data_IF_204125152608
#
_entry.id   IF_204125152608
#
_cell.length_a   1.000
_cell.length_b   1.000
_cell.length_c   1.000
_cell.angle_alpha   90.00
_cell.angle_beta   90.00
_cell.angle_gamma   90.00
#
_symmetry.space_group_name_H-M   'P 1'
#
loop_
_entity.id
_entity.type
_entity.pdbx_description
1 polymer ?
#
# COMPACT_ATOMS: atom_id res chain seq x y z
N UNK A 1 -2.05 10.92 -5.21
CA UNK A 1 -0.48 10.60 -5.54
C UNK A 1 -0.04 10.62 -7.07
N UNK A 2 -0.85 10.57 -8.16
CA UNK A 2 -0.73 10.12 -9.68
C UNK A 2 0.64 11.86 -9.92
N UNK A 3 -0.37 12.84 -9.48
CA UNK A 3 0.30 14.04 -9.97
C UNK A 3 1.94 14.19 -9.68
N UNK A 4 2.24 13.55 -8.31
CA UNK A 4 3.49 14.07 -8.32
C UNK A 4 4.52 13.09 -8.26
N UNK A 5 3.67 11.90 -8.65
CA UNK A 5 4.85 10.72 -9.30
C UNK A 5 5.05 11.03 -10.91
N UNK A 6 4.04 11.24 -11.44
CA UNK A 6 4.29 12.11 -13.16
C UNK A 6 4.85 13.16 -13.23
N UNK A 7 5.16 14.01 -11.99
CA UNK A 7 6.03 15.07 -12.32
C UNK A 7 7.55 14.61 -11.62
N UNK A 8 7.79 13.19 -11.18
CA UNK A 8 8.75 12.97 -11.04
C UNK A 8 9.36 13.30 -9.46
N UNK A 9 8.44 13.43 -8.99
CA UNK A 9 8.80 14.68 -7.09
C UNK A 9 8.58 13.22 -6.45
N UNK A 10 8.55 11.77 -6.74
CA UNK A 10 8.22 11.19 -5.75
C UNK A 10 8.03 9.89 -6.78
N UNK A 11 8.64 8.33 -6.22
CA UNK A 11 8.98 7.22 -7.52
C UNK A 11 7.78 6.41 -7.25
N UNK A 12 7.16 6.63 -5.84
CA UNK A 12 6.25 5.52 -5.27
C UNK A 12 5.45 6.60 -3.83
N UNK A 13 4.11 5.82 -3.58
CA UNK A 13 3.72 6.34 -2.31
C UNK A 13 3.21 5.22 -1.29
N UNK A 14 2.64 5.52 -0.06
CA UNK A 14 2.41 4.38 0.89
C UNK A 14 1.49 5.23 1.58
N UNK A 15 0.89 4.18 2.36
CA UNK A 15 -0.76 4.84 3.83
C UNK A 15 -0.12 4.05 5.05
N UNK A 16 0.33 5.49 6.08
CA UNK A 16 0.46 5.58 7.43
C UNK A 16 -1.31 5.06 8.31
N UNK A 17 -1.02 4.30 9.37
CA UNK A 17 -2.01 4.31 10.28
C UNK A 17 -3.72 4.16 9.27
N UNK A 18 -3.67 3.88 8.27
CA UNK A 18 -5.20 3.01 7.79
C UNK A 18 -5.87 1.70 7.72
N UNK A 19 -6.95 1.70 7.77
CA UNK A 19 -7.29 0.19 7.64
C UNK A 19 -7.39 -0.62 6.22
N UNK A 20 -7.39 -1.53 6.86
CA UNK A 20 -7.26 -2.83 5.82
C UNK A 20 -8.20 -2.51 4.36
N UNK A 21 -9.33 -2.18 4.73
CA UNK A 21 -10.59 -1.77 4.00
C UNK A 21 -9.61 -0.24 3.07
N UNK A 22 -9.11 0.44 3.55
CA UNK A 22 -9.29 1.88 2.98
C UNK A 22 -8.11 1.86 1.72
N UNK A 23 -6.82 0.47 2.24
CA UNK A 23 -5.68 0.28 1.67
C UNK A 23 -6.39 -0.90 0.67
N UNK A 24 -7.30 -1.74 0.40
CA UNK A 24 -7.92 -2.60 -0.30
C UNK A 24 -8.55 -1.59 -1.43
N UNK A 25 -9.28 -1.09 -1.17
CA UNK A 25 -9.97 0.34 -1.95
C UNK A 25 -9.31 1.04 -2.73
N UNK A 26 -8.23 1.53 -2.06
CA UNK A 26 -6.74 2.56 -3.09
C UNK A 26 -6.61 1.57 -3.89
N UNK A 27 -5.89 0.85 -3.80
CA UNK A 27 -5.63 -0.60 -4.65
C UNK A 27 -6.25 -0.65 -5.42
N UNK A 28 -7.56 -0.95 -5.30
CA UNK A 28 -8.62 -0.97 -6.52
C UNK A 28 -8.78 -0.12 -7.49
N UNK A 29 -8.45 1.63 -6.90
CA UNK A 29 -9.14 2.37 -7.30
C UNK A 29 -7.68 2.93 -8.39
N UNK A 30 -6.89 2.17 -8.09
CA UNK A 30 -5.29 2.41 -8.90
C UNK A 30 -4.23 1.44 -9.63
N UNK A 31 -5.55 0.56 -9.33
CA UNK A 31 -4.94 -0.65 -9.71
C UNK A 31 -4.71 -0.39 -11.78
N UNK A 32 -5.78 0.42 -12.22
CA UNK A 32 -5.53 1.14 -13.36
C UNK A 32 -4.77 1.73 -14.36
N UNK A 33 -4.19 2.46 -13.17
CA UNK A 33 -3.13 3.94 -13.09
C UNK A 33 -1.89 3.44 -12.93
N UNK A 34 -1.72 2.07 -12.29
CA UNK A 34 -0.49 1.39 -12.07
C UNK A 34 0.56 2.00 -11.00
N UNK A 35 -0.51 3.04 -10.06
CA UNK A 35 0.10 3.77 -9.05
C UNK A 35 -0.49 3.32 -7.56
N UNK A 36 -0.25 2.01 -7.77
CA UNK A 36 -1.03 1.63 -6.04
C UNK A 36 0.19 2.13 -5.37
N UNK A 37 -0.45 2.11 -3.85
CA UNK A 37 0.08 2.00 -2.73
C UNK A 37 1.30 1.09 -2.37
N UNK A 38 2.49 1.02 -2.01
CA UNK A 38 3.25 0.33 -2.45
C UNK A 38 3.84 -0.69 -0.90
N UNK A 39 3.63 0.27 0.40
CA UNK A 39 4.37 -0.03 1.66
C UNK A 39 2.91 0.42 2.74
N UNK A 40 2.67 -0.32 3.19
CA UNK A 40 1.53 0.07 4.60
C UNK A 40 2.55 0.46 5.77
N UNK A 41 2.03 1.85 6.60
CA UNK A 41 3.03 2.17 7.86
C UNK A 41 2.47 1.45 8.96
N UNK A 42 1.75 0.72 9.58
CA UNK A 42 1.09 0.18 11.06
C UNK A 42 1.85 0.47 12.36
N UNK A 43 1.25 0.29 13.30
CA UNK A 43 1.92 -0.07 14.61
C UNK A 43 1.89 -1.03 14.87
N UNK A 44 2.97 -1.60 15.09
CA UNK A 44 3.70 -2.48 15.21
C UNK A 44 5.09 -2.66 16.40
N UNK A 45 4.68 -3.76 16.96
CA UNK A 45 5.52 -3.76 18.65
C UNK A 45 5.41 -4.58 19.04
N UNK A 46 6.10 -5.13 20.37
CA UNK A 46 5.78 -5.92 21.34
C UNK A 46 4.45 -6.03 21.99
N UNK A 47 3.97 -4.70 22.07
CA UNK A 47 2.96 -4.05 22.91
C UNK A 47 1.11 -3.78 21.79
N UNK A 48 1.63 -3.62 20.57
CA UNK A 48 0.82 -3.42 20.00
C UNK A 48 1.10 -4.69 18.38
N UNK A 49 0.17 -5.98 18.18
CA UNK A 49 0.24 -6.42 17.15
C UNK A 49 -0.88 -6.70 16.36
N UNK A 50 -2.10 -6.16 16.96
CA UNK A 50 -2.66 -6.16 16.27
C UNK A 50 -3.64 -6.16 14.89
N UNK A 51 -3.31 -4.71 14.50
CA UNK A 51 -2.86 -4.47 13.32
C UNK A 51 -2.06 -4.94 12.14
N UNK A 52 -0.98 -5.50 12.56
CA UNK A 52 -0.11 -6.16 11.44
C UNK A 52 -0.92 -8.40 11.36
N UNK A 53 -0.85 -8.31 12.55
CA UNK A 53 -1.38 -9.91 12.34
C UNK A 53 -2.37 -10.52 12.37
N UNK A 54 -3.51 -9.48 12.82
CA UNK A 54 -5.25 -9.82 12.87
C UNK A 54 -5.77 -9.15 11.31
N UNK A 55 -5.79 -8.09 11.55
CA UNK A 55 -6.43 -6.86 10.82
C UNK A 55 -5.95 -6.61 8.96
N UNK A 56 -4.57 -6.79 8.76
CA UNK A 56 -3.77 -7.39 7.69
C UNK A 56 -4.30 -8.26 6.94
N UNK A 57 -4.26 -9.43 8.05
CA UNK A 57 -4.45 -11.04 7.06
C UNK A 57 -4.50 -11.03 5.80
N UNK A 58 -5.82 -10.58 5.72
CA UNK A 58 -6.43 -10.54 4.26
C UNK A 58 -5.56 -9.81 3.18
N UNK A 59 -5.26 -8.62 3.44
CA UNK A 59 -4.21 -7.91 2.91
C UNK A 59 -2.66 -8.41 2.02
N UNK A 60 -2.57 -9.28 3.29
CA UNK A 60 -1.24 -10.06 2.61
C UNK A 60 -1.66 -11.28 1.84
N UNK A 61 -2.81 -11.67 2.04
CA UNK A 61 -2.87 -13.35 1.14
C UNK A 61 -3.63 -12.47 -0.56
N UNK A 62 -3.67 -11.48 -0.59
CA UNK A 62 -3.98 -10.57 -2.19
C UNK A 62 -2.46 -10.43 -2.21
N UNK A 63 -2.41 -10.40 -3.26
CA UNK A 63 -1.30 -9.33 -3.79
C UNK A 63 -1.52 -7.91 -4.22
N UNK A 64 -1.40 -7.22 -2.87
CA UNK A 64 -2.14 -6.21 -2.45
C UNK A 64 -1.24 -4.78 -2.39
N UNK A 65 -0.17 -5.51 -1.28
CA UNK A 65 1.05 -4.57 -0.79
C UNK A 65 2.42 -5.13 -1.10
N UNK A 66 2.46 -6.71 -1.14
CA UNK A 66 3.90 -7.49 -0.79
C UNK A 66 4.28 -7.72 -2.64
N UNK A 67 3.50 -8.15 -3.60
CA UNK A 67 3.64 -8.19 -4.92
C UNK A 67 3.78 -7.08 -5.54
N UNK A 68 5.73 -6.32 -5.07
CA UNK A 68 6.14 -5.81 -6.54
C UNK A 68 6.16 -6.18 -8.22
N UNK A 69 4.85 -6.03 -8.47
CA UNK A 69 4.96 -5.55 -10.24
C UNK A 69 6.06 -4.94 -10.20
N UNK A 70 7.13 -4.99 -10.89
CA UNK A 70 8.15 -4.20 -10.94
C UNK A 70 7.54 -3.07 -11.75
N UNK A 71 7.45 -2.13 -11.12
CA UNK A 71 7.15 -0.92 -12.12
C UNK A 71 8.19 -0.08 -12.37
N UNK A 72 8.61 -0.75 -13.59
CA UNK A 72 9.73 0.52 -14.78
C UNK A 72 9.19 1.14 -15.22
N UNK A 73 9.26 2.82 -14.58
CA UNK A 73 9.49 4.06 -15.10
C UNK A 73 11.07 4.07 -15.01
N UNK A 74 11.48 4.39 -16.17
CA UNK A 74 13.06 4.65 -16.37
C UNK A 74 12.93 6.65 -16.22
#
# INVERSE_FOLDING_TARGET
MNYVIDQGWAFYWGTSMWTAAQISEACEITDRLGVRPIVGQPIYSVLDRNKVEFEYVDLYKKPSISSGKSYSKA
#
